data_IF_838265006397
#
_entry.id   IF_838265006397
#
_cell.length_a   1.000
_cell.length_b   1.000
_cell.length_c   1.000
_cell.angle_alpha   90.00
_cell.angle_beta   90.00
_cell.angle_gamma   90.00
#
_symmetry.space_group_name_H-M   'P 1'
#
loop_
_entity.id
_entity.type
_entity.pdbx_description
1 polymer ?
#
# COMPACT_ATOMS: atom_id res chain seq x y z
N UNK A 1 26.41 -19.58 15.31
CA UNK A 1 27.28 -18.82 14.55
C UNK A 1 26.84 -18.81 13.16
N UNK A 2 25.82 -17.84 13.30
CA UNK A 2 24.79 -17.18 12.28
C UNK A 2 24.44 -15.85 12.13
N UNK A 3 24.67 -15.12 13.42
CA UNK A 3 24.54 -13.87 13.26
C UNK A 3 25.16 -12.82 12.24
N UNK A 4 26.15 -13.15 11.64
CA UNK A 4 26.70 -12.63 10.93
C UNK A 4 26.13 -12.24 9.19
N UNK A 5 25.53 -13.29 8.83
CA UNK A 5 24.55 -13.67 7.62
C UNK A 5 23.07 -12.91 7.85
N UNK A 6 22.29 -12.86 9.16
CA UNK A 6 21.13 -11.98 9.06
C UNK A 6 21.30 -10.67 8.96
N UNK A 7 22.14 -10.44 9.89
CA UNK A 7 22.47 -8.84 9.45
C UNK A 7 23.10 -8.24 8.47
N UNK A 8 23.92 -9.06 7.40
CA UNK A 8 24.33 -8.73 6.39
C UNK A 8 23.39 -8.50 5.22
N UNK A 9 22.09 -9.44 5.50
CA UNK A 9 21.16 -9.56 4.73
C UNK A 9 20.22 -8.25 5.24
N UNK A 10 19.71 -8.07 6.53
CA UNK A 10 19.04 -6.79 6.88
C UNK A 10 19.47 -5.48 6.36
N UNK A 11 20.62 -5.81 6.54
CA UNK A 11 21.65 -4.02 5.84
C UNK A 11 21.40 -3.72 4.35
N UNK A 12 21.36 -5.34 3.72
CA UNK A 12 21.10 -5.83 2.41
C UNK A 12 20.07 -4.85 1.69
N UNK A 13 18.87 -5.28 2.35
CA UNK A 13 17.74 -5.37 2.20
C UNK A 13 17.24 -3.71 2.46
N UNK A 14 17.66 -3.12 3.57
CA UNK A 14 17.66 -1.89 3.96
C UNK A 14 17.94 -1.05 2.80
N UNK A 15 19.11 -1.45 2.30
CA UNK A 15 19.43 -0.35 1.07
C UNK A 15 19.03 -0.10 0.10
N UNK A 16 18.76 -1.65 -0.18
CA UNK A 16 17.35 -2.03 -1.43
C UNK A 16 16.12 -0.80 -1.50
N UNK A 17 15.62 -1.19 -0.33
CA UNK A 17 14.12 -0.42 0.12
C UNK A 17 14.25 1.09 -0.17
N UNK A 18 15.47 1.78 0.67
CA UNK A 18 15.51 2.81 0.10
C UNK A 18 16.31 3.20 -0.96
N UNK A 19 16.51 2.79 -2.19
CA UNK A 19 16.61 3.03 -3.69
C UNK A 19 15.27 2.54 -3.98
N UNK A 20 14.56 2.05 -3.47
CA UNK A 20 13.45 1.69 -4.39
C UNK A 20 12.63 2.89 -4.29
N UNK A 21 12.73 3.50 -2.88
CA UNK A 21 11.87 4.65 -2.27
C UNK A 21 12.08 5.63 -3.21
N UNK A 22 13.60 6.24 -3.57
CA UNK A 22 14.25 6.87 -3.99
C UNK A 22 13.87 6.86 -5.59
N UNK A 23 13.96 5.64 -6.07
CA UNK A 23 13.16 5.35 -7.61
C UNK A 23 11.51 5.97 -7.10
N UNK A 24 10.85 5.84 -6.45
CA UNK A 24 9.16 6.23 -6.95
C UNK A 24 9.31 7.46 -6.71
N UNK A 25 10.13 8.39 -5.98
CA UNK A 25 9.85 9.87 -6.23
C UNK A 25 9.83 10.33 -7.91
N UNK A 26 10.59 9.83 -8.80
CA UNK A 26 10.45 9.64 -10.10
C UNK A 26 9.32 9.80 -10.65
N UNK A 27 7.99 9.25 -10.08
CA UNK A 27 6.76 9.04 -10.43
C UNK A 27 6.16 9.91 -10.01
N UNK A 28 5.78 10.01 -8.48
CA UNK A 28 5.51 10.37 -7.46
C UNK A 28 5.69 12.45 -7.37
N UNK A 29 6.18 12.37 -7.85
CA UNK A 29 6.71 14.09 -8.44
C UNK A 29 5.74 14.72 -8.75
N UNK A 30 5.23 13.88 -9.76
CA UNK A 30 4.13 14.96 -10.98
C UNK A 30 2.91 14.63 -10.30
N UNK A 31 2.83 14.16 -9.62
CA UNK A 31 2.00 14.27 -8.45
C UNK A 31 1.67 15.50 -7.40
N UNK A 32 2.95 15.89 -7.26
CA UNK A 32 3.38 16.73 -6.01
C UNK A 32 3.70 15.67 -4.59
N UNK A 33 4.33 15.01 -5.00
CA UNK A 33 4.17 13.70 -3.73
C UNK A 33 5.85 13.55 -3.74
N UNK A 34 6.53 13.65 -3.04
CA UNK A 34 8.54 13.55 -3.06
C UNK A 34 8.53 13.28 -1.80
N UNK A 35 9.25 12.21 -1.77
CA UNK A 35 10.13 11.82 -0.03
C UNK A 35 11.30 12.29 0.12
N UNK A 36 11.43 13.06 1.18
CA UNK A 36 12.64 13.49 1.65
C UNK A 36 13.65 12.09 1.89
N UNK A 37 15.33 12.26 1.99
CA UNK A 37 15.60 11.18 2.40
C UNK A 37 15.75 11.06 3.97
N UNK A 38 15.58 11.87 5.21
CA UNK A 38 15.24 11.59 6.44
C UNK A 38 13.63 10.87 6.77
N UNK A 39 12.61 11.00 5.31
CA UNK A 39 11.81 10.68 5.63
C UNK A 39 11.61 9.44 4.94
N UNK A 40 12.70 8.73 3.96
CA UNK A 40 12.32 7.52 3.43
C UNK A 40 13.62 6.48 4.67
N UNK A 41 14.42 7.01 5.40
CA UNK A 41 14.92 6.76 6.45
C UNK A 41 14.20 5.71 7.58
N UNK A 42 12.95 7.22 7.82
CA UNK A 42 12.04 6.72 8.88
C UNK A 42 11.24 5.92 8.34
N UNK A 43 10.65 5.97 6.89
CA UNK A 43 9.96 4.58 6.77
C UNK A 43 10.64 3.00 6.62
N UNK A 44 12.10 3.34 6.36
CA UNK A 44 12.78 1.87 6.46
C UNK A 44 13.01 1.59 7.48
N UNK A 45 13.34 2.42 8.85
CA UNK A 45 13.21 1.97 10.15
C UNK A 45 11.77 1.22 10.85
N UNK A 46 11.26 2.19 9.89
CA UNK A 46 9.66 1.71 10.82
C UNK A 46 9.02 -0.03 9.97
N UNK A 47 9.41 0.20 9.12
CA UNK A 47 8.84 -0.99 8.22
C UNK A 47 9.88 -2.43 9.24
N UNK A 48 11.02 -2.23 9.08
CA UNK A 48 12.21 -3.10 9.86
C UNK A 48 11.67 -3.63 11.49
N UNK A 49 11.16 -2.20 11.93
CA UNK A 49 10.59 -2.41 13.49
C UNK A 49 9.11 -3.21 13.06
N UNK A 50 8.45 -3.12 12.35
CA UNK A 50 6.63 -4.15 12.51
C UNK A 50 7.27 -6.05 11.66
N UNK A 51 8.02 -5.69 10.89
CA UNK A 51 8.59 -7.00 10.55
C UNK A 51 9.05 -7.63 11.91
N UNK A 52 10.37 -7.30 12.82
CA UNK A 52 10.78 -8.07 13.61
C UNK A 52 9.43 -8.10 15.16
N UNK A 53 8.79 -7.11 14.99
CA UNK A 53 7.99 -7.29 16.08
C UNK A 53 6.40 -8.46 15.73
N UNK A 54 6.39 -8.48 14.20
CA UNK A 54 5.46 -9.70 13.85
C UNK A 54 6.39 -11.05 13.94
N UNK A 55 7.50 -10.80 13.97
CA UNK A 55 8.50 -11.97 13.63
C UNK A 55 8.38 -12.68 12.19
N UNK A 56 8.61 -11.58 11.24
CA UNK A 56 7.97 -11.66 9.49
C UNK A 56 9.22 -11.39 9.01
N UNK A 57 9.95 -12.31 7.97
CA UNK A 57 11.17 -12.39 7.02
C UNK A 57 10.06 -11.56 5.77
N UNK A 58 10.78 -10.42 4.83
CA UNK A 58 9.69 -10.24 4.11
C UNK A 58 10.84 -10.53 2.54
N UNK A 59 10.54 -10.98 1.43
CA UNK A 59 11.78 -11.08 0.49
C UNK A 59 11.58 -9.65 -0.44
N UNK A 60 12.57 -9.41 -1.23
CA UNK A 60 12.86 -8.44 -2.47
C UNK A 60 12.88 -6.77 -1.44
N UNK A 61 12.23 -5.89 -2.34
CA UNK A 61 11.75 -4.06 -2.57
C UNK A 61 10.95 -3.98 -0.86
N UNK A 62 9.89 -5.04 -1.11
CA UNK A 62 8.75 -4.82 -0.22
C UNK A 62 7.60 -4.17 0.07
N UNK A 63 7.09 -4.01 0.53
CA UNK A 63 5.68 -3.42 -0.05
C UNK A 63 5.54 -1.93 -0.16
N UNK A 64 6.44 -0.87 0.70
CA UNK A 64 6.23 0.41 0.88
C UNK A 64 6.54 0.97 -0.40
N UNK A 65 7.21 0.53 -1.92
CA UNK A 65 7.45 1.15 -2.81
C UNK A 65 6.30 0.82 -3.73
N UNK A 66 5.20 -0.57 -3.88
CA UNK A 66 3.86 -0.63 -4.20
C UNK A 66 2.99 0.23 -3.93
N UNK A 67 3.34 0.43 -2.23
CA UNK A 67 2.32 1.37 -1.58
C UNK A 67 2.65 3.02 -2.21
N UNK A 68 4.10 3.21 -2.12
CA UNK A 68 3.95 4.74 -2.75
C UNK A 68 3.47 4.75 -4.44
N UNK A 69 4.03 3.83 -5.13
CA UNK A 69 3.42 3.72 -6.62
C UNK A 69 1.71 4.12 -6.07
N UNK A 70 1.62 3.01 -6.22
CA UNK A 70 -0.36 2.77 -5.64
C UNK A 70 -0.67 3.95 -4.95
N UNK A 71 -0.74 4.24 -3.91
CA UNK A 71 -1.02 5.84 -3.82
C UNK A 71 -0.73 7.33 -3.89
N UNK A 72 0.21 7.31 -5.00
CA UNK A 72 1.04 8.91 -5.45
C UNK A 72 0.13 9.54 -5.86
N UNK A 73 -1.08 9.20 -6.64
CA UNK A 73 -2.15 10.24 -7.38
C UNK A 73 -2.80 10.00 -6.66
N UNK A 74 -3.28 10.20 -5.16
CA UNK A 74 -4.57 9.96 -4.45
C UNK A 74 -5.09 11.53 -4.05
N UNK A 75 -5.97 11.84 -4.47
CA UNK A 75 -6.54 13.80 -4.56
C UNK A 75 -6.25 13.83 -2.56
N UNK A 76 -6.61 12.71 -2.34
CA UNK A 76 -6.49 12.83 -0.34
C UNK A 76 -4.84 12.73 0.37
N UNK A 77 -4.01 12.88 -0.33
CA UNK A 77 -2.40 12.80 0.51
C UNK A 77 -1.97 14.06 -0.22
N UNK A 78 -1.93 14.69 1.04
CA UNK A 78 -0.85 15.99 0.66
C UNK A 78 0.50 15.53 0.93
N UNK A 79 1.29 16.79 0.40
CA UNK A 79 2.71 16.12 0.25
C UNK A 79 3.26 16.09 1.80
N UNK A 80 2.77 17.21 2.69
CA UNK A 80 3.46 17.39 4.07
C UNK A 80 3.00 16.02 4.68
N UNK A 81 2.00 15.28 4.44
CA UNK A 81 1.58 14.26 5.23
C UNK A 81 1.64 12.79 4.46
N UNK A 82 2.75 12.96 3.41
CA UNK A 82 2.95 11.43 2.12
C UNK A 82 3.84 10.62 2.84
N UNK A 83 4.44 10.35 3.54
CA UNK A 83 5.20 9.88 3.92
C UNK A 83 4.52 9.22 5.77
N UNK A 84 3.82 9.71 6.50
CA UNK A 84 2.95 9.52 7.17
C UNK A 84 2.21 8.80 7.23
N UNK A 85 1.13 9.14 5.73
CA UNK A 85 0.40 8.12 5.46
C UNK A 85 0.92 6.90 4.85
N UNK A 86 2.10 7.04 3.79
CA UNK A 86 2.83 5.64 3.50
C UNK A 86 3.24 4.71 4.87
N UNK A 87 3.26 5.05 6.09
CA UNK A 87 3.89 4.40 7.33
C UNK A 87 2.40 3.96 7.51
N UNK A 88 1.25 4.66 8.11
CA UNK A 88 0.23 4.00 8.57
C UNK A 88 -0.45 3.00 7.07
N UNK A 89 -0.59 3.43 6.52
CA UNK A 89 -1.40 2.28 5.24
C UNK A 89 -0.01 1.12 4.92
N UNK A 90 1.60 1.11 5.54
CA UNK A 90 2.33 -0.35 5.31
C UNK A 90 1.50 -0.94 6.49
N UNK A 91 1.32 -0.41 8.03
CA UNK A 91 0.89 -0.86 9.07
C UNK A 91 -0.57 -1.89 9.01
N UNK A 92 -0.92 -0.68 8.17
CA UNK A 92 -3.09 -1.52 7.75
C UNK A 92 -2.64 -2.35 6.63
N UNK A 93 -1.53 -2.73 5.50
CA UNK A 93 -1.25 -3.85 4.98
C UNK A 93 -0.79 -5.18 5.80
N UNK A 94 -0.15 -4.71 6.86
CA UNK A 94 0.49 -5.82 7.42
C UNK A 94 -0.68 -6.72 8.32
N UNK A 95 -1.24 -5.69 9.12
CA UNK A 95 -2.72 -5.93 9.54
C UNK A 95 -3.57 -7.01 9.03
N UNK A 96 -4.13 -6.19 7.83
CA UNK A 96 -5.14 -7.30 6.52
C UNK A 96 -4.64 -8.12 6.26
N UNK A 97 -2.78 -8.21 5.77
CA UNK A 97 -2.59 -10.00 5.54
C UNK A 97 -2.00 -10.62 6.58
N UNK A 98 -2.09 -10.19 7.75
CA UNK A 98 -2.50 -11.56 8.52
C UNK A 98 -4.10 -11.93 8.87
N UNK A 99 -5.00 -10.88 8.86
CA UNK A 99 -6.17 -11.09 9.04
C UNK A 99 -6.84 -11.80 8.12
N UNK A 100 -6.40 -11.97 6.71
CA UNK A 100 -7.24 -12.53 5.15
C UNK A 100 -5.85 -13.59 5.08
N UNK A 101 -5.14 -14.12 6.15
CA UNK A 101 -4.50 -15.69 5.98
C UNK A 101 -4.08 -15.95 4.28
N UNK A 102 -3.47 -14.90 3.62
CA UNK A 102 -2.93 -15.28 2.33
C UNK A 102 -4.18 -15.11 1.24
N UNK A 103 -5.05 -14.67 1.45
CA UNK A 103 -6.34 -14.92 0.75
C UNK A 103 -6.35 -13.92 -0.37
N UNK A 104 -5.46 -12.97 -0.32
CA UNK A 104 -5.34 -11.57 -1.06
C UNK A 104 -3.48 -11.78 -1.47
N UNK A 105 -3.27 -11.60 -2.55
CA UNK A 105 -1.94 -11.32 -3.13
C UNK A 105 -1.79 -9.93 -2.67
N UNK A 106 -0.49 -9.06 -2.79
CA UNK A 106 0.28 -8.37 -2.43
C UNK A 106 -0.91 -6.71 -3.11
N UNK A 107 -1.07 -7.11 -4.28
CA UNK A 107 -1.45 -5.87 -5.45
C UNK A 107 -2.76 -6.24 -5.40
N UNK A 108 -3.44 -7.35 -5.23
CA UNK A 108 -4.96 -7.24 -4.82
C UNK A 108 -5.49 -6.60 -3.81
N UNK A 109 -4.67 -6.93 -2.32
CA UNK A 109 -4.68 -5.69 -1.17
C UNK A 109 -4.35 -4.47 -1.25
N UNK A 110 -3.60 -4.15 -1.35
CA UNK A 110 -2.53 -2.74 -2.11
C UNK A 110 -4.39 -1.65 -2.85
N UNK A 111 -4.51 -2.86 -3.89
CA UNK A 111 -5.17 -2.15 -5.10
C UNK A 111 -6.92 -2.00 -4.32
N UNK A 112 -7.45 -3.22 -3.25
CA UNK A 112 -8.66 -3.09 -2.46
C UNK A 112 -8.57 -1.67 -1.59
N UNK A 113 -7.10 -1.68 -0.79
CA UNK A 113 -7.12 -0.22 0.25
C UNK A 113 -7.21 0.72 -0.06
N UNK A 114 -6.44 1.38 -1.56
CA UNK A 114 -6.59 1.82 -2.54
C UNK A 114 -7.95 2.76 -3.02
N UNK A 115 -8.96 1.64 -3.44
CA UNK A 115 -10.34 1.79 -4.04
C UNK A 115 -10.51 2.14 -2.55
N UNK A 116 -11.05 2.13 -1.41
CA UNK A 116 -11.69 2.41 -0.43
C UNK A 116 -11.28 3.48 0.26
N UNK A 117 -9.73 3.84 0.24
CA UNK A 117 -9.57 4.83 0.63
C UNK A 117 -9.82 5.96 -0.39
N UNK A 118 -9.65 6.15 -1.18
CA UNK A 118 -9.98 7.45 -2.65
C UNK A 118 -11.58 7.42 -2.64
N UNK A 119 -12.30 5.98 -2.62
CA UNK A 119 -14.15 6.10 -2.67
C UNK A 119 -14.39 6.53 -1.22
N UNK A 120 -15.09 5.76 -0.74
CA UNK A 120 -16.09 5.43 0.55
C UNK A 120 -15.37 6.22 1.86
N UNK A 121 -13.76 6.32 2.25
CA UNK A 121 -13.30 6.28 3.00
C UNK A 121 -12.63 8.06 2.97
N UNK A 122 -12.61 8.33 2.01
CA UNK A 122 -11.96 9.76 1.26
C UNK A 122 -10.65 10.53 2.40
N UNK A 123 -9.93 9.76 1.48
CA UNK A 123 -8.42 9.86 2.57
C UNK A 123 -8.36 9.17 4.00
N UNK A 124 -9.71 8.53 4.38
CA UNK A 124 -9.09 8.53 5.53
C UNK A 124 -8.66 6.78 6.25
N UNK A 125 -7.48 7.02 6.94
CA UNK A 125 -6.90 5.90 7.25
C UNK A 125 -7.51 5.34 8.49
N UNK A 126 -8.04 5.64 9.15
CA UNK A 126 -8.99 5.30 10.40
C UNK A 126 -10.23 4.67 9.93
N UNK A 127 -10.21 4.86 8.89
CA UNK A 127 -12.15 4.22 8.25
C UNK A 127 -11.29 2.79 8.11
N UNK A 128 -10.37 2.86 7.14
CA UNK A 128 -9.72 1.52 6.37
C UNK A 128 -9.56 0.45 7.68
N UNK A 129 -8.79 1.26 8.94
CA UNK A 129 -8.15 0.55 9.97
C UNK A 129 -9.73 -0.52 10.53
N UNK A 130 -11.09 0.03 10.45
CA UNK A 130 -11.99 -0.85 11.21
C UNK A 130 -12.56 -1.54 9.71
N UNK A 131 -12.20 -2.00 8.28
CA UNK A 131 -12.38 -2.49 7.79
C UNK A 131 -12.17 -4.36 7.94
N UNK A 132 -12.87 -5.35 7.57
CA UNK A 132 -12.64 -6.51 7.53
C UNK A 132 -12.01 -6.88 6.07
N UNK A 133 -11.33 -8.27 6.19
CA UNK A 133 -10.88 -9.01 4.87
C UNK A 133 -12.18 -8.81 3.90
N UNK A 134 -13.49 -9.04 4.35
CA UNK A 134 -14.65 -9.11 3.52
C UNK A 134 -15.28 -7.81 2.80
N UNK A 135 -14.88 -6.90 3.69
CA UNK A 135 -14.98 -5.63 3.27
C UNK A 135 -14.08 -5.31 2.15
N UNK A 136 -12.82 -5.69 1.96
CA UNK A 136 -12.02 -5.69 0.99
C UNK A 136 -12.48 -5.92 -0.30
N UNK A 137 -12.76 -7.46 -0.57
CA UNK A 137 -12.88 -8.39 -1.39
C UNK A 137 -14.07 -7.37 -1.93
N UNK A 138 -15.06 -7.17 -1.23
CA UNK A 138 -16.66 -6.24 -1.46
C UNK A 138 -15.71 -5.17 -2.43
N UNK A 139 -14.35 -4.51 -2.11
CA UNK A 139 -14.04 -3.16 -2.77
C UNK A 139 -13.84 -3.51 -4.37
N UNK A 140 -13.22 -4.82 -4.55
CA UNK A 140 -12.73 -5.67 -5.90
C UNK A 140 -13.43 -5.67 -6.33
N UNK A 141 -14.84 -6.38 -5.96
CA UNK A 141 -15.75 -6.65 -6.77
C UNK A 141 -16.70 -6.12 -7.25
N UNK A 142 -16.62 -4.29 -6.74
CA UNK A 142 -17.59 -3.14 -6.96
C UNK A 142 -17.66 -2.59 -8.43
N UNK A 143 -16.21 -2.88 -8.86
CA UNK A 143 -15.84 -2.26 -9.93
C UNK A 143 -15.81 -3.50 -11.49
N UNK A 144 -16.59 -4.74 -10.83
CA UNK A 144 -16.52 -6.12 -11.62
C UNK A 144 -18.06 -5.82 -13.10
N UNK A 145 -18.58 -5.00 -12.22
CA UNK A 145 -20.22 -4.84 -12.38
C UNK A 145 -20.80 -3.38 -13.00
N UNK A 146 -19.68 -2.89 -14.05
CA UNK A 146 -20.15 -1.81 -14.16
C UNK A 146 -19.92 -1.30 -15.76
N UNK A 147 -19.46 -2.26 -16.66
CA UNK A 147 -19.22 -2.54 -18.02
C UNK A 147 -20.35 -3.19 -18.61
N UNK A 148 -21.80 -2.63 -18.73
CA UNK A 148 -22.58 -3.28 -19.55
C UNK A 148 -23.83 -1.73 -19.68
N UNK A 149 -23.70 -0.68 -20.55
CA UNK A 149 -25.19 -0.20 -21.37
C UNK A 149 -25.45 -0.87 -22.58
N UNK A 150 -26.35 -1.60 -22.49
CA UNK A 150 -27.36 -1.30 -23.46
C UNK A 150 -28.58 -1.89 -23.63
N UNK A 151 -29.08 -0.40 -23.48
CA UNK A 151 -30.62 -0.27 -23.69
C UNK A 151 -31.00 -0.67 -25.07
N UNK A 152 -31.84 -1.94 -24.04
CA UNK A 152 -33.41 -2.39 -25.32
C UNK A 152 -34.25 -1.30 -25.23
N UNK A 153 -34.31 -0.30 -25.79
CA UNK A 153 -35.41 0.43 -26.16
C UNK A 153 -35.49 0.29 -27.59
N UNK A 154 -35.97 -0.86 -27.90
CA UNK A 154 -37.31 -1.20 -29.12
C UNK A 154 -38.30 -1.73 -28.75
N UNK A 155 -38.75 -0.04 -29.38
CA UNK A 155 -40.34 0.29 -29.24
C UNK A 155 -40.97 -0.83 -30.54
N UNK A 156 -42.19 -1.13 -30.52
CA UNK A 156 -43.35 -1.29 -30.79
C UNK A 156 -43.45 -2.21 -31.90
N UNK A 157 -44.69 -3.17 -32.13
CA UNK A 157 -45.83 -2.46 -32.42
C UNK A 157 -47.21 -3.13 -31.71
#
# INVERSE_FOLDING_TARGET
MSEPFAVTLARSQELALRTALRGSNAVSEKFGLTLTEPEIRALSEARQEALRYEGRVEIGEGVLPKLAFAFCDSPHIAPEAYASTLRELMELFYAFQNDAEDAFSDDELIEAMRRVFDGRAQGSLRYLENLTPGDLWRALEGDAGQDEPWEDTDDDP
#
